data_IF_114888480367
#
_entry.id   IF_114888480367
#
_cell.length_a   1.000
_cell.length_b   1.000
_cell.length_c   1.000
_cell.angle_alpha   90.00
_cell.angle_beta   90.00
_cell.angle_gamma   90.00
#
_symmetry.space_group_name_H-M   'P 1'
#
loop_
_entity.id
_entity.type
_entity.pdbx_description
1 polymer ?
#
# COMPACT_ATOMS: atom_id res chain seq x y z
N UNK A 1 -2.67 15.42 22.38
CA UNK A 1 -2.16 13.85 22.53
C UNK A 1 -1.34 13.83 21.25
N UNK A 2 0.53 13.96 20.65
CA UNK A 2 0.15 13.99 19.48
C UNK A 2 0.07 13.16 18.33
N UNK A 3 -0.58 12.94 16.94
CA UNK A 3 -1.53 12.40 16.12
C UNK A 3 -0.03 11.77 15.50
N UNK A 4 -0.63 9.72 15.67
CA UNK A 4 0.33 9.07 15.34
C UNK A 4 -0.13 9.19 13.35
N UNK A 5 1.73 9.48 13.24
CA UNK A 5 1.94 9.42 12.08
C UNK A 5 1.90 8.30 11.35
N UNK A 6 1.35 7.47 10.34
CA UNK A 6 1.49 6.70 9.18
C UNK A 6 2.75 6.22 9.18
N UNK A 7 4.40 6.79 8.92
CA UNK A 7 5.32 6.47 9.49
C UNK A 7 6.08 5.54 10.13
N UNK A 8 5.37 5.72 11.50
CA UNK A 8 5.48 4.80 12.76
C UNK A 8 5.08 3.55 12.54
N UNK A 9 4.29 3.26 11.49
CA UNK A 9 3.96 1.90 11.21
C UNK A 9 4.59 1.16 10.58
N UNK A 10 4.95 -0.65 10.67
CA UNK A 10 5.70 -1.39 9.84
C UNK A 10 4.29 -2.42 9.65
N UNK A 11 4.73 -3.37 8.58
CA UNK A 11 3.50 -4.40 8.05
C UNK A 11 4.79 -5.79 7.38
N UNK A 12 4.17 -6.38 7.47
CA UNK A 12 4.81 -7.70 7.28
C UNK A 12 4.42 -7.99 6.04
N UNK A 13 5.50 -8.58 4.92
CA UNK A 13 5.01 -9.06 3.05
C UNK A 13 4.86 -9.69 3.52
N UNK A 14 4.28 -10.33 2.00
CA UNK A 14 3.91 -12.23 2.19
C UNK A 14 4.70 -12.87 1.97
N UNK A 15 6.12 -12.33 1.79
CA UNK A 15 7.21 -13.58 2.02
C UNK A 15 7.77 -13.34 3.31
N UNK A 16 7.50 -12.68 4.29
CA UNK A 16 7.99 -12.68 5.83
C UNK A 16 9.01 -11.58 6.01
N UNK A 17 9.01 -10.72 4.55
CA UNK A 17 10.34 -9.44 5.49
C UNK A 17 9.00 -8.28 5.70
N UNK A 18 9.69 -7.28 5.98
CA UNK A 18 9.24 -5.54 6.53
C UNK A 18 9.01 -5.13 5.46
N UNK A 19 7.93 -4.28 5.62
CA UNK A 19 7.53 -2.85 4.66
C UNK A 19 7.70 -1.80 6.09
N UNK A 20 8.72 -1.02 5.79
CA UNK A 20 8.66 0.51 6.91
C UNK A 20 7.80 1.66 6.32
N UNK A 21 6.68 1.85 6.57
CA UNK A 21 5.75 3.38 5.88
C UNK A 21 7.04 3.96 5.68
N UNK A 22 7.52 4.30 6.93
CA UNK A 22 8.87 5.56 6.61
C UNK A 22 9.74 5.77 5.40
N UNK A 23 10.01 4.28 5.19
CA UNK A 23 10.61 4.60 3.81
C UNK A 23 9.95 5.14 2.22
N UNK A 24 9.00 5.20 2.34
CA UNK A 24 8.04 5.92 1.68
C UNK A 24 7.38 7.34 2.17
N UNK A 25 7.80 7.83 2.93
CA UNK A 25 7.27 9.41 3.15
C UNK A 25 7.89 10.36 2.12
N UNK A 26 8.91 10.52 1.28
CA UNK A 26 8.87 11.29 0.07
C UNK A 26 7.37 11.61 -0.81
N UNK A 27 6.35 10.14 -0.75
CA UNK A 27 5.59 10.67 -1.75
C UNK A 27 4.34 9.79 -1.04
N UNK A 28 3.40 10.00 -2.19
CA UNK A 28 1.72 9.04 -1.96
C UNK A 28 2.01 7.87 -1.77
N UNK A 29 1.29 7.59 -0.76
CA UNK A 29 1.33 5.72 -0.91
C UNK A 29 -0.38 5.29 -0.58
N UNK A 30 -0.96 4.88 -1.54
CA UNK A 30 -1.90 3.93 -1.86
C UNK A 30 -2.35 2.76 -0.78
N UNK A 31 -3.05 2.98 -0.51
CA UNK A 31 -3.58 1.27 0.21
C UNK A 31 -4.75 1.13 0.38
N UNK A 32 -4.60 -0.20 -0.04
CA UNK A 32 -6.09 -1.07 0.22
C UNK A 32 -6.11 -1.98 0.57
N UNK A 33 -7.05 -2.68 0.82
CA UNK A 33 -7.41 -3.87 1.50
C UNK A 33 -7.98 -4.58 0.39
N UNK A 34 -7.03 -6.00 0.38
CA UNK A 34 -7.89 -7.33 -0.53
C UNK A 34 -8.55 -8.13 -0.09
N UNK A 35 -9.23 -8.48 -0.95
CA UNK A 35 -10.08 -10.37 -0.48
C UNK A 35 -9.89 -10.57 -2.01
N UNK A 36 -10.00 -12.33 -2.35
CA UNK A 36 -9.86 -13.06 -3.34
C UNK A 36 -11.30 -12.96 -4.05
N UNK A 37 -12.27 -13.03 -3.33
CA UNK A 37 -13.46 -13.84 -3.27
C UNK A 37 -14.72 -13.54 -3.08
N UNK A 38 -14.35 -12.03 -3.94
CA UNK A 38 -15.52 -10.84 -3.41
C UNK A 38 -15.74 -10.78 -5.04
N UNK A 39 -16.74 -9.56 -5.43
CA UNK A 39 -17.39 -9.33 -6.50
C UNK A 39 -16.17 -8.23 -7.09
N UNK A 40 -16.13 -7.69 -6.14
CA UNK A 40 -14.88 -6.40 -6.46
C UNK A 40 -13.33 -6.57 -6.98
N UNK A 41 -12.95 -7.92 -6.75
CA UNK A 41 -11.98 -8.72 -7.21
C UNK A 41 -11.34 -7.90 -8.58
N UNK A 42 -12.15 -7.48 -9.57
CA UNK A 42 -11.95 -6.98 -10.95
C UNK A 42 -11.13 -5.71 -10.73
N UNK A 43 -10.89 -5.29 -9.68
CA UNK A 43 -10.53 -4.16 -8.97
C UNK A 43 -8.74 -4.01 -9.25
N UNK A 44 -8.17 -5.54 -8.89
CA UNK A 44 -6.77 -5.33 -8.90
C UNK A 44 -6.50 -5.01 -10.30
N UNK A 45 -6.58 -5.14 -11.66
CA UNK A 45 -5.82 -4.57 -12.70
C UNK A 45 -5.98 -3.22 -12.57
N UNK A 46 -6.97 -2.30 -11.75
CA UNK A 46 -7.31 -1.09 -12.17
C UNK A 46 -6.00 -0.19 -10.87
N UNK A 47 -6.10 -1.11 -9.87
CA UNK A 47 -5.18 -0.91 -8.90
C UNK A 47 -3.60 -1.13 -9.14
N UNK A 48 -3.02 -2.41 -10.11
CA UNK A 48 -2.02 -2.46 -10.22
C UNK A 48 -1.56 -1.46 -11.36
N UNK A 49 -2.25 -0.64 -12.14
CA UNK A 49 -2.18 0.47 -13.09
C UNK A 49 -1.84 1.72 -12.50
N UNK A 50 -2.70 1.63 -11.64
CA UNK A 50 -2.45 3.03 -10.31
C UNK A 50 -0.87 2.95 -10.26
N UNK A 51 -0.48 1.91 -9.41
CA UNK A 51 0.73 1.72 -8.81
C UNK A 51 1.48 1.93 -9.33
N UNK A 52 2.03 1.54 -10.82
CA UNK A 52 2.78 1.58 -11.93
C UNK A 52 2.75 3.42 -12.54
N UNK A 53 1.75 3.55 -12.61
CA UNK A 53 1.60 5.25 -12.83
C UNK A 53 2.19 5.98 -11.68
N UNK A 54 2.13 5.95 -10.75
CA UNK A 54 2.41 6.24 -9.63
C UNK A 54 4.14 6.08 -8.68
N UNK A 55 4.37 5.04 -9.47
CA UNK A 55 6.11 4.82 -9.42
C UNK A 55 6.69 4.93 -10.87
N UNK A 56 6.12 5.85 -11.86
CA UNK A 56 6.40 5.90 -12.88
C UNK A 56 6.45 7.49 -12.92
N UNK A 57 6.36 8.34 -11.66
CA UNK A 57 6.67 9.87 -11.38
C UNK A 57 7.73 10.11 -10.48
#
# INVERSE_FOLDING_TARGET
>A
MSRAAAFGFSFKTLDGGDIKLADYSSRPIPVANMASLCGYSPQYARLARLARYEASQ
#
